data_IF_468782592075
#
_entry.id   IF_468782592075
#
_cell.length_a   1.000
_cell.length_b   1.000
_cell.length_c   1.000
_cell.angle_alpha   90.00
_cell.angle_beta   90.00
_cell.angle_gamma   90.00
#
_symmetry.space_group_name_H-M   'P 1'
#
loop_
_entity.id
_entity.type
_entity.pdbx_description
1 polymer ?
#
# COMPACT_ATOMS: atom_id res chain seq x y z
N UNK A 1 -8.02 -2.31 21.05
CA UNK A 1 -8.45 -2.77 19.31
C UNK A 1 -7.47 -4.04 19.27
N UNK A 2 -8.26 -5.28 18.62
CA UNK A 2 -7.92 -6.44 18.46
C UNK A 2 -6.83 -6.18 17.41
N UNK A 3 -5.81 -7.24 17.47
CA UNK A 3 -4.72 -7.30 16.55
C UNK A 3 -5.04 -8.00 15.40
N UNK A 4 -5.37 -7.24 14.34
CA UNK A 4 -5.79 -7.80 13.09
C UNK A 4 -4.62 -7.89 12.04
N UNK A 5 -3.99 -9.49 11.70
CA UNK A 5 -3.36 -10.01 11.14
C UNK A 5 -3.41 -9.17 9.81
N UNK A 6 -3.02 -8.29 9.29
CA UNK A 6 -2.76 -7.79 7.92
C UNK A 6 -1.46 -8.75 6.74
N UNK A 7 -1.79 -9.06 5.76
CA UNK A 7 -0.93 -8.87 4.24
C UNK A 7 -1.24 -8.38 2.96
N UNK A 8 -0.12 -7.48 3.11
CA UNK A 8 0.13 -6.73 1.50
C UNK A 8 0.26 -7.77 0.81
N UNK A 9 -0.39 -7.57 -0.41
CA UNK A 9 -0.09 -8.22 -1.64
C UNK A 9 0.55 -7.05 -2.92
N UNK A 10 1.65 -7.73 -3.18
CA UNK A 10 2.47 -6.07 -4.58
C UNK A 10 1.36 -6.67 -6.00
N UNK A 11 0.91 -5.80 -6.54
CA UNK A 11 1.10 -5.85 -8.04
C UNK A 11 2.19 -5.93 -8.72
N UNK A 12 2.33 -6.84 -10.13
CA UNK A 12 3.79 -6.72 -10.81
C UNK A 12 4.02 -5.23 -11.31
N UNK A 13 2.88 -4.36 -11.72
CA UNK A 13 3.08 -3.25 -11.70
C UNK A 13 3.60 -1.99 -10.87
N UNK A 14 3.44 -2.36 -9.48
CA UNK A 14 3.96 -2.17 -8.64
C UNK A 14 4.92 -2.20 -8.10
N UNK A 15 5.97 -3.46 -8.16
CA UNK A 15 7.10 -4.03 -8.24
C UNK A 15 8.12 -3.41 -9.40
N UNK A 16 7.51 -3.43 -10.85
CA UNK A 16 8.23 -2.57 -11.53
C UNK A 16 8.76 -1.45 -11.38
N UNK A 17 7.47 -0.66 -10.68
CA UNK A 17 8.04 0.85 -10.39
C UNK A 17 8.81 0.96 -9.19
N UNK A 18 8.34 0.45 -8.16
CA UNK A 18 9.75 0.59 -6.70
C UNK A 18 10.54 -0.16 -7.12
N UNK A 19 11.36 -0.65 -8.30
CA UNK A 19 12.52 -1.26 -8.96
C UNK A 19 12.97 -0.32 -9.62
N UNK A 20 12.80 0.82 -9.94
CA UNK A 20 12.90 2.31 -10.57
C UNK A 20 12.98 2.66 -9.88
N UNK A 21 12.32 3.19 -8.74
CA UNK A 21 11.85 4.62 -8.40
C UNK A 21 12.55 4.66 -6.63
N UNK A 22 12.35 3.64 -6.05
CA UNK A 22 12.66 3.12 -4.54
C UNK A 22 13.52 2.20 -3.98
N UNK A 23 14.24 2.50 -2.87
CA UNK A 23 15.21 1.34 -2.92
C UNK A 23 13.96 0.63 -1.50
N UNK A 24 14.93 -0.62 -1.11
CA UNK A 24 14.24 -1.66 -0.38
C UNK A 24 13.57 -1.30 1.18
N UNK A 25 14.57 0.14 1.69
CA UNK A 25 14.25 0.43 2.83
C UNK A 25 12.70 1.14 2.34
N UNK A 26 12.53 2.02 1.18
CA UNK A 26 11.39 2.96 1.05
C UNK A 26 10.29 2.24 1.23
N UNK A 27 10.41 0.48 0.03
CA UNK A 27 9.16 -0.61 -0.72
C UNK A 27 8.87 -0.24 1.04
N UNK A 28 9.48 -0.94 1.98
CA UNK A 28 9.56 -1.65 3.19
C UNK A 28 8.42 -0.61 4.00
N UNK A 29 9.18 0.19 4.29
CA UNK A 29 8.11 1.46 4.68
C UNK A 29 6.90 1.76 4.19
N UNK A 30 6.56 1.77 3.22
CA UNK A 30 5.33 1.62 2.54
C UNK A 30 4.38 0.74 2.96
N UNK A 31 4.88 -1.02 2.71
CA UNK A 31 4.45 -2.04 3.34
C UNK A 31 3.76 -1.94 4.40
N UNK A 32 4.92 -1.75 5.51
CA UNK A 32 4.74 -1.58 7.13
C UNK A 32 3.41 -0.31 6.77
N UNK A 33 3.67 0.63 6.45
CA UNK A 33 2.67 1.92 6.57
C UNK A 33 0.88 0.96 5.92
N UNK A 34 0.82 0.83 4.91
CA UNK A 34 -0.28 0.56 4.73
C UNK A 34 -0.98 -0.99 5.59
N UNK A 35 0.38 -2.06 6.07
CA UNK A 35 -0.28 -2.96 7.05
C UNK A 35 -0.87 -2.43 8.44
N UNK A 36 -0.24 -1.40 8.65
CA UNK A 36 -0.88 -0.66 9.96
C UNK A 36 -1.81 0.25 9.35
N UNK A 37 -2.09 0.30 8.46
CA UNK A 37 -3.40 1.52 8.25
C UNK A 37 -4.43 1.22 7.11
N UNK A 38 -4.78 0.16 6.93
CA UNK A 38 -5.37 -0.24 5.79
C UNK A 38 -6.62 0.42 5.68
N UNK A 39 -7.05 1.59 6.34
CA UNK A 39 -8.03 2.29 6.13
C UNK A 39 -7.70 3.83 5.32
N UNK A 40 -6.32 3.79 5.81
CA UNK A 40 -5.97 5.11 5.23
C UNK A 40 -5.89 5.44 3.40
N UNK A 41 -5.82 6.82 3.16
CA UNK A 41 -5.70 7.70 1.91
C UNK A 41 -7.35 7.66 1.59
N UNK A 42 -7.63 8.79 -0.05
CA UNK A 42 -8.81 8.83 -0.22
C UNK A 42 -8.92 8.07 -0.93
N UNK A 43 -10.77 7.45 -1.00
CA UNK A 43 -11.53 6.78 -1.75
C UNK A 43 -11.52 7.54 -2.80
N UNK A 44 -10.75 6.96 -4.13
CA UNK A 44 -11.21 7.45 -5.58
C UNK A 44 -12.91 6.78 -6.25
N UNK A 45 -13.69 7.95 -6.20
CA UNK A 45 -15.11 7.23 -6.52
C UNK A 45 -14.87 6.48 -8.19
N UNK A 46 -15.69 6.14 -7.92
CA UNK A 46 -15.91 4.83 -9.08
C UNK A 46 -15.10 3.61 -9.40
N UNK A 47 -14.30 3.40 -8.20
CA UNK A 47 -13.73 2.37 -8.44
C UNK A 47 -13.99 0.93 -7.52
N UNK A 48 -15.09 0.86 -7.43
CA UNK A 48 -15.55 0.03 -6.05
C UNK A 48 -14.54 -0.07 -4.66
N UNK A 49 -13.84 0.98 -4.26
CA UNK A 49 -13.12 1.26 -2.69
C UNK A 49 -11.63 1.18 -3.10
N UNK A 50 -10.82 1.82 -4.44
CA UNK A 50 -9.57 1.84 -4.22
C UNK A 50 -9.43 3.09 -3.54
N UNK A 51 -8.21 3.14 -2.56
CA UNK A 51 -7.43 4.21 -2.25
C UNK A 51 -6.23 5.09 -2.93
N UNK A 52 -5.95 5.74 -2.74
CA UNK A 52 -5.23 7.11 -3.36
C UNK A 52 -4.47 7.96 -2.15
N UNK A 53 -2.97 7.42 -1.51
CA UNK A 53 -2.58 8.14 -0.94
C UNK A 53 -1.74 9.03 -1.55
N UNK A 54 -1.38 10.24 -1.54
CA UNK A 54 -0.92 11.79 -2.17
C UNK A 54 0.11 11.55 -1.30
#
# INVERSE_FOLDING_TARGET
MSKKLISVVELPEFQKFAKNNLNEKECFKIIHYIAANPDQGDIIKGTGGIRRKL
#
